data_IF_631098202028
#
_entry.id   IF_631098202028
#
_cell.length_a   1.000
_cell.length_b   1.000
_cell.length_c   1.000
_cell.angle_alpha   90.00
_cell.angle_beta   90.00
_cell.angle_gamma   90.00
#
_symmetry.space_group_name_H-M   'P 1'
#
loop_
_entity.id
_entity.type
_entity.pdbx_description
1 polymer ?
#
# COMPACT_ATOMS: atom_id res chain seq x y z
N UNK A 1 9.00 -4.69 -11.08
CA UNK A 1 8.42 -5.46 -9.46
C UNK A 1 8.52 -6.52 -9.81
N UNK A 2 9.53 -7.67 -9.05
CA UNK A 2 9.04 -9.16 -9.59
C UNK A 2 9.03 -10.24 -8.22
N UNK A 3 8.41 -11.06 -8.39
CA UNK A 3 7.97 -12.01 -7.36
C UNK A 3 8.40 -13.64 -7.77
N UNK A 4 8.48 -14.13 -6.68
CA UNK A 4 9.01 -15.54 -6.80
C UNK A 4 7.76 -16.44 -6.96
N UNK A 5 7.62 -16.99 -8.25
CA UNK A 5 6.63 -18.15 -8.55
C UNK A 5 7.19 -18.78 -8.76
N UNK A 6 6.99 -20.60 -7.86
CA UNK A 6 7.48 -22.05 -8.16
C UNK A 6 8.84 -21.94 -8.40
N UNK A 7 9.91 -21.19 -8.03
CA UNK A 7 11.47 -20.83 -7.99
C UNK A 7 12.50 -19.86 -9.22
N UNK A 8 11.17 -19.25 -9.85
CA UNK A 8 11.24 -18.35 -10.52
C UNK A 8 10.42 -16.52 -10.25
N UNK A 9 11.92 -15.93 -10.75
CA UNK A 9 11.03 -14.40 -10.59
C UNK A 9 10.16 -13.70 -11.55
N UNK A 10 8.97 -13.57 -12.04
CA UNK A 10 8.31 -13.09 -12.54
C UNK A 10 7.66 -11.66 -12.33
N UNK A 11 7.26 -10.97 -12.51
CA UNK A 11 6.57 -9.41 -12.60
C UNK A 11 5.30 -9.69 -11.78
N UNK A 12 5.35 -9.28 -11.13
CA UNK A 12 4.09 -9.77 -10.14
C UNK A 12 2.72 -9.32 -11.07
N UNK A 13 2.71 -8.26 -12.12
CA UNK A 13 1.81 -8.06 -12.54
C UNK A 13 1.36 -9.20 -13.56
N UNK A 14 1.89 -10.40 -13.60
CA UNK A 14 1.30 -11.25 -13.68
C UNK A 14 0.69 -12.07 -12.76
N UNK A 15 1.29 -12.30 -11.59
CA UNK A 15 0.42 -12.77 -10.52
C UNK A 15 -0.93 -12.06 -10.47
N UNK A 16 -0.82 -10.22 -10.51
CA UNK A 16 -2.46 -9.79 -10.96
C UNK A 16 -3.30 -10.04 -11.35
N UNK A 17 -2.62 -10.59 -12.34
CA UNK A 17 -3.46 -10.87 -13.55
C UNK A 17 -4.48 -12.10 -13.42
N UNK A 18 -3.50 -13.60 -13.18
CA UNK A 18 -4.13 -14.21 -12.91
C UNK A 18 -5.34 -14.93 -11.63
N UNK A 19 -5.04 -13.74 -10.64
CA UNK A 19 -5.89 -13.72 -9.57
C UNK A 19 -6.99 -13.39 -9.89
N UNK A 20 -7.11 -11.75 -11.13
CA UNK A 20 -8.02 -11.16 -11.25
C UNK A 20 -8.54 -11.98 -12.08
N UNK A 21 -8.05 -12.71 -13.37
CA UNK A 21 -8.71 -13.55 -14.25
C UNK A 21 -9.55 -14.95 -13.03
N UNK A 22 -8.97 -14.95 -11.67
CA UNK A 22 -9.90 -15.84 -10.86
C UNK A 22 -10.72 -15.39 -9.90
N UNK A 23 -11.13 -14.24 -9.89
CA UNK A 23 -12.26 -13.39 -9.40
C UNK A 23 -11.68 -12.56 -8.38
N UNK A 24 -10.48 -12.66 -7.92
CA UNK A 24 -10.14 -12.25 -6.71
C UNK A 24 -10.01 -10.89 -6.73
N UNK A 25 -10.52 -9.84 -6.17
CA UNK A 25 -10.35 -8.33 -5.69
C UNK A 25 -9.44 -8.24 -5.30
N UNK A 26 -8.49 -6.96 -6.50
CA UNK A 26 -7.73 -6.46 -6.09
C UNK A 26 -7.11 -4.97 -5.83
N UNK A 27 -6.72 -4.68 -4.82
CA UNK A 27 -6.53 -3.13 -4.47
C UNK A 27 -5.54 -2.50 -4.03
N UNK A 28 -4.64 -1.60 -4.57
CA UNK A 28 -3.16 -1.46 -4.25
C UNK A 28 -3.05 0.29 -4.21
N UNK A 29 -2.29 0.87 -2.72
CA UNK A 29 -2.18 1.82 -2.42
C UNK A 29 -0.63 1.86 -2.78
N UNK A 30 0.04 2.58 -3.26
CA UNK A 30 1.14 3.91 -3.55
C UNK A 30 1.51 4.97 -3.03
N UNK A 31 2.61 5.33 -2.50
CA UNK A 31 2.85 6.52 -2.35
C UNK A 31 3.42 7.45 -3.62
N UNK A 32 3.57 7.10 -4.50
CA UNK A 32 4.29 7.69 -5.91
C UNK A 32 3.39 7.16 -6.89
N UNK A 33 3.53 7.90 -8.22
CA UNK A 33 3.13 7.07 -9.65
C UNK A 33 4.36 6.34 -9.76
N UNK A 34 3.78 5.19 -9.85
CA UNK A 34 4.69 3.97 -10.30
C UNK A 34 5.75 4.07 -11.85
N UNK A 35 6.99 3.58 -11.47
CA UNK A 35 7.72 3.76 -12.70
C UNK A 35 7.24 3.59 -13.93
N UNK A 36 7.65 4.05 -15.27
CA UNK A 36 7.23 4.22 -16.65
C UNK A 36 7.43 2.60 -17.20
N UNK A 37 8.73 1.61 -16.66
CA UNK A 37 8.26 0.11 -17.22
C UNK A 37 7.09 -0.54 -16.39
N UNK A 38 6.91 -0.19 -15.00
CA UNK A 38 5.45 -0.67 -14.16
C UNK A 38 4.16 -0.73 -15.10
N UNK A 39 4.30 1.00 -15.40
CA UNK A 39 2.82 1.49 -16.23
C UNK A 39 2.88 1.23 -17.73
N UNK A 40 3.61 0.95 -18.18
CA UNK A 40 4.06 0.30 -19.51
C UNK A 40 3.63 -1.46 -19.89
N UNK A 41 3.51 -2.11 -18.36
CA UNK A 41 3.72 -3.71 -17.91
C UNK A 41 1.88 -3.27 -17.84
N UNK A 42 1.44 -2.71 -16.89
CA UNK A 42 0.36 -2.83 -16.67
C UNK A 42 -0.73 -2.76 -17.44
N UNK A 43 -0.70 -1.27 -18.31
CA UNK A 43 -0.90 -1.10 -19.35
C UNK A 43 -1.14 -2.12 -20.37
N UNK A 44 -0.73 -2.71 -21.14
CA UNK A 44 -0.48 -4.21 -21.62
C UNK A 44 -1.32 -5.48 -21.42
N UNK A 45 -1.70 -4.81 -20.20
CA UNK A 45 -2.82 -5.70 -19.83
C UNK A 45 -4.07 -5.83 -19.65
N UNK A 46 -4.83 -6.22 -20.63
CA UNK A 46 -6.40 -5.66 -20.71
C UNK A 46 -7.35 -5.80 -19.25
N UNK A 47 -6.91 -6.81 -18.74
CA UNK A 47 -8.15 -7.19 -17.47
C UNK A 47 -7.49 -6.49 -16.18
N UNK A 48 -6.64 -6.24 -16.38
CA UNK A 48 -6.30 -5.13 -14.93
C UNK A 48 -6.90 -3.90 -15.01
N UNK A 49 -6.20 -3.68 -16.15
CA UNK A 49 -6.71 -1.87 -16.86
C UNK A 49 -8.37 -1.83 -17.00
N UNK A 50 -9.10 -2.79 -16.53
CA UNK A 50 -10.66 -2.90 -16.48
C UNK A 50 -11.20 -3.28 -15.69
N UNK A 51 -10.22 -3.09 -14.86
CA UNK A 51 -10.98 -2.66 -12.96
C UNK A 51 -10.21 -3.94 -12.66
N UNK A 52 -9.85 -5.37 -13.12
CA UNK A 52 -8.94 -6.09 -12.55
C UNK A 52 -8.01 -5.60 -11.08
N UNK A 53 -7.34 -4.91 -11.32
CA UNK A 53 -6.65 -3.95 -10.20
C UNK A 53 -6.90 -2.81 -9.99
N UNK A 54 -7.26 -2.46 -8.85
CA UNK A 54 -8.06 -0.53 -7.99
C UNK A 54 -6.79 -0.46 -8.00
N UNK A 55 -6.39 0.54 -8.21
CA UNK A 55 -4.79 1.96 -7.62
C UNK A 55 -5.70 3.43 -7.08
N UNK A 56 -4.44 3.41 -6.25
CA UNK A 56 -4.98 4.66 -5.61
C UNK A 56 -3.68 5.16 -5.10
N UNK A 57 -3.09 6.33 -5.27
CA UNK A 57 -1.88 6.95 -4.92
C UNK A 57 -2.21 7.97 -3.84
N UNK A 58 -1.59 7.96 -2.71
CA UNK A 58 -1.66 8.78 -1.66
C UNK A 58 0.00 8.78 -1.45
N UNK A 59 0.77 10.30 -0.93
CA UNK A 59 2.05 10.52 -0.60
C UNK A 59 2.49 9.99 0.62
N UNK A 60 1.48 10.21 1.58
CA UNK A 60 1.48 9.46 3.20
C UNK A 60 1.40 8.10 3.59
N UNK A 61 1.02 7.60 2.47
CA UNK A 61 1.46 5.89 2.41
C UNK A 61 2.63 5.29 2.78
N UNK A 62 3.08 4.84 4.01
CA UNK A 62 4.25 4.38 4.24
C UNK A 62 4.69 2.89 4.88
N UNK A 63 3.03 2.35 5.23
CA UNK A 63 3.08 1.18 6.10
C UNK A 63 3.24 0.45 5.01
N UNK A 64 4.35 -1.29 4.74
CA UNK A 64 3.46 -1.87 3.83
C UNK A 64 3.14 -3.07 4.66
N UNK A 65 1.93 -3.46 4.25
CA UNK A 65 1.15 -4.59 4.72
C UNK A 65 0.25 -4.71 3.66
N UNK A 66 0.00 -6.48 3.67
CA UNK A 66 -0.73 -6.86 2.50
C UNK A 66 -2.17 -8.05 3.34
N UNK A 67 -3.04 -7.66 3.31
CA UNK A 67 -4.22 -8.18 4.11
C UNK A 67 -4.90 -8.93 2.77
N UNK A 68 -4.96 -10.32 3.28
CA UNK A 68 -5.84 -11.45 2.32
C UNK A 68 -6.90 -12.26 3.05
N UNK A 69 -8.49 -11.55 2.23
CA UNK A 69 -9.56 -12.40 2.85
C UNK A 69 -10.32 -11.86 4.20
N UNK A 70 -9.33 -10.81 5.12
CA UNK A 70 -9.60 -10.44 6.29
C UNK A 70 -8.82 -11.78 6.90
N UNK A 71 -8.29 -12.19 6.90
CA UNK A 71 -8.00 -13.73 7.65
C UNK A 71 -6.30 -13.62 7.64
N UNK A 72 -5.55 -13.54 6.95
CA UNK A 72 -4.19 -13.31 7.13
C UNK A 72 -3.51 -11.57 6.25
N UNK A 73 -2.48 -11.26 7.52
CA UNK A 73 -1.65 -10.29 7.43
C UNK A 73 -0.28 -10.41 7.14
N UNK A 74 0.22 -9.49 6.13
CA UNK A 74 1.65 -9.42 6.26
C UNK A 74 1.76 -7.80 7.36
N UNK A 75 2.53 -7.47 7.66
CA UNK A 75 2.90 -6.91 8.42
C UNK A 75 4.81 -6.52 8.22
N UNK A 76 5.24 -5.15 8.15
CA UNK A 76 7.10 -5.33 7.95
C UNK A 76 7.33 -3.92 6.94
N UNK A 77 8.90 -3.77 7.06
CA UNK A 77 9.52 -2.53 6.51
C UNK A 77 9.36 -2.71 5.20
N UNK A 78 9.33 -3.93 4.69
CA UNK A 78 9.49 -4.46 2.87
C UNK A 78 9.03 -3.62 2.04
N UNK A 79 9.65 -2.70 1.11
CA UNK A 79 8.97 -2.00 0.26
C UNK A 79 8.90 -3.00 -1.02
N UNK A 80 7.56 -3.24 -1.65
CA UNK A 80 7.51 -3.87 -2.52
C UNK A 80 8.60 -3.73 -3.66
N UNK A 81 9.54 -4.18 -3.82
CA UNK A 81 10.53 -4.09 -4.38
C UNK A 81 11.46 -5.19 -4.93
N UNK A 82 12.26 -5.38 -5.64
CA UNK A 82 13.65 -6.36 -5.93
C UNK A 82 14.13 -6.57 -4.50
N UNK A 83 14.76 -5.26 -4.11
CA UNK A 83 15.22 -5.14 -3.00
C UNK A 83 14.85 -5.85 -1.31
N UNK A 84 13.59 -5.30 -1.60
CA UNK A 84 12.68 -5.30 0.26
C UNK A 84 11.97 -6.60 -0.17
N UNK A 85 12.21 -7.14 -1.34
CA UNK A 85 11.35 -8.96 -1.27
C UNK A 85 12.18 -10.21 -1.69
N UNK A 86 13.82 -9.94 -1.75
CA UNK A 86 14.52 -10.56 -1.90
C UNK A 86 14.94 -11.46 -3.41
N UNK A 87 14.07 -10.58 -4.53
CA UNK A 87 14.56 -10.81 -5.81
C UNK A 87 15.94 -10.44 -6.07
N UNK A 88 16.72 -9.71 -5.80
CA UNK A 88 18.03 -9.28 -5.65
C UNK A 88 19.45 -10.00 -4.43
N UNK A 89 20.16 -10.52 -4.63
CA UNK A 89 20.96 -11.19 -4.25
C UNK A 89 21.42 -11.01 -2.99
N UNK A 90 21.93 -11.76 -2.37
CA UNK A 90 21.64 -11.62 -0.91
C UNK A 90 22.87 -10.20 -0.29
N UNK A 91 23.51 -10.19 -0.77
CA UNK A 91 24.31 -9.35 -0.63
C UNK A 91 24.26 -7.75 -1.58
N UNK A 92 23.02 -7.91 -1.96
CA UNK A 92 22.77 -6.42 -2.50
C UNK A 92 21.15 -6.28 -2.37
N UNK A 93 20.47 -7.29 -1.63
CA UNK A 93 18.97 -6.57 -0.83
C UNK A 93 18.81 -6.47 0.10
N UNK A 94 17.94 -5.37 0.76
CA UNK A 94 17.71 -4.44 2.21
C UNK A 94 17.35 -5.93 3.12
N UNK A 95 17.89 -5.72 4.55
CA UNK A 95 17.68 -6.04 5.42
C UNK A 95 16.18 -5.21 5.96
N UNK A 96 15.27 -6.35 5.90
CA UNK A 96 13.66 -6.06 6.24
C UNK A 96 13.54 -6.87 7.51
N UNK A 97 12.30 -6.23 8.30
CA UNK A 97 11.36 -7.11 9.16
C UNK A 97 10.06 -7.21 8.71
N UNK A 98 9.68 -8.39 9.42
CA UNK A 98 7.97 -7.84 8.81
C UNK A 98 7.95 -9.51 9.49
N UNK A 99 6.44 -9.53 9.52
CA UNK A 99 6.14 -11.02 10.23
C UNK A 99 4.10 -11.20 9.54
N UNK A 100 3.95 -12.41 9.60
CA UNK A 100 2.83 -13.05 9.30
C UNK A 100 1.73 -13.37 10.35
N UNK A 101 0.83 -12.74 10.33
CA UNK A 101 -0.40 -13.35 11.01
C UNK A 101 -1.84 -13.41 10.84
N UNK A 102 -2.73 -14.39 11.76
CA UNK A 102 -3.92 -14.51 11.56
C UNK A 102 -4.98 -14.42 12.54
N UNK A 103 -4.20 -13.04 13.48
CA UNK A 103 -4.62 -12.26 14.62
C UNK A 103 -5.24 -11.64 14.46
N UNK A 104 -6.96 -12.11 14.89
CA UNK A 104 -8.12 -10.98 14.10
C UNK A 104 -7.54 -9.51 14.04
N UNK A 105 -6.99 -9.17 15.93
CA UNK A 105 -7.28 -7.65 16.31
C UNK A 105 -6.16 -7.27 15.30
N UNK A 106 -5.13 -7.94 14.66
CA UNK A 106 -3.96 -6.81 14.31
C UNK A 106 -4.50 -7.01 12.73
N UNK A 107 -5.40 -8.15 12.05
CA UNK A 107 -5.49 -8.07 11.38
C UNK A 107 -6.50 -6.66 10.51
N UNK A 108 -7.48 -6.65 12.02
CA UNK A 108 -8.72 -5.72 11.81
C UNK A 108 -8.30 -3.94 11.86
N UNK A 109 -6.96 -3.90 12.75
CA UNK A 109 -6.49 -2.75 12.61
C UNK A 109 -5.72 -2.44 11.58
N UNK A 110 -4.88 -3.15 10.97
CA UNK A 110 -4.23 -2.90 9.52
C UNK A 110 -5.19 -2.79 8.36
N UNK A 111 -6.25 -3.57 8.46
CA UNK A 111 -7.23 -3.32 7.18
C UNK A 111 -7.89 -2.25 7.87
N UNK A 112 -8.51 -1.47 8.93
CA UNK A 112 -8.89 -0.12 8.93
C UNK A 112 -8.05 1.35 8.97
N UNK A 113 -6.62 0.90 9.10
CA UNK A 113 -6.15 1.96 8.81
C UNK A 113 -6.00 1.83 7.14
N UNK A 114 -5.58 0.95 7.04
CA UNK A 114 -5.96 0.31 5.45
C UNK A 114 -7.17 1.24 4.62
N UNK A 115 -7.96 0.84 4.85
CA UNK A 115 -9.40 1.67 4.41
C UNK A 115 -9.57 3.11 4.44
N UNK A 116 -9.47 3.17 5.58
CA UNK A 116 -9.57 4.67 6.47
C UNK A 116 -8.68 6.08 5.17
N UNK A 117 -7.74 5.39 4.53
CA UNK A 117 -6.77 5.67 3.32
C UNK A 117 -7.53 5.65 2.18
N UNK A 118 -8.07 4.37 1.50
CA UNK A 118 -8.51 4.14 0.69
C UNK A 118 -9.81 4.98 0.14
N UNK A 119 -10.49 4.79 1.41
CA UNK A 119 -11.82 5.72 0.94
C UNK A 119 -11.77 7.11 1.25
N UNK A 120 -10.87 7.49 1.76
CA UNK A 120 -10.24 9.06 1.76
C UNK A 120 -11.00 9.57 3.29
N UNK A 121 -11.03 9.02 4.31
CA UNK A 121 -11.05 9.38 5.60
C UNK A 121 -9.84 10.53 6.08
N UNK A 122 -8.56 9.74 5.82
CA UNK A 122 -7.54 10.76 6.30
C UNK A 122 -7.46 11.86 5.14
N UNK A 123 -8.24 11.57 4.06
CA UNK A 123 -8.17 13.31 3.44
C UNK A 123 -8.97 14.82 4.12
N UNK A 124 -9.83 14.11 4.81
CA UNK A 124 -10.62 15.68 4.56
C UNK A 124 -10.33 16.36 6.16
N UNK A 125 -9.20 15.91 6.69
CA UNK A 125 -8.22 17.31 6.89
C UNK A 125 -6.50 17.44 6.66
N UNK A 126 -6.43 16.90 6.16
CA UNK A 126 -4.98 16.38 4.70
C UNK A 126 -4.73 18.05 4.62
N UNK A 127 -3.35 18.11 5.43
CA UNK A 127 -2.70 19.77 5.03
C UNK A 127 -1.67 19.63 3.49
N UNK A 128 -1.27 17.92 3.00
CA UNK A 128 -0.54 17.86 1.56
C UNK A 128 -1.42 17.41 0.56
N UNK A 129 -3.10 18.57 0.37
CA UNK A 129 -4.22 18.70 -0.47
C UNK A 129 -2.80 18.97 -1.99
N UNK A 130 -1.55 19.85 -1.59
CA UNK A 130 -1.14 20.95 -2.60
C UNK A 130 -0.29 20.20 -3.60
N UNK A 131 0.08 18.67 -2.79
CA UNK A 131 1.14 17.61 -3.46
C UNK A 131 0.02 16.48 -3.44
N UNK A 132 -1.00 16.45 -3.83
CA UNK A 132 -1.41 14.84 -3.55
C UNK A 132 -1.86 14.73 -5.09
N UNK A 133 -1.62 13.78 -5.66
CA UNK A 133 -1.23 13.64 -7.21
C UNK A 133 -2.36 13.63 -7.46
N UNK A 134 -3.87 12.16 -6.93
CA UNK A 134 -4.77 11.95 -7.39
C UNK A 134 -5.88 11.79 -6.12
N UNK A 135 -6.14 13.19 -5.67
CA UNK A 135 -7.17 13.59 -4.49
C UNK A 135 -8.24 12.08 -4.52
N UNK A 136 -8.39 11.17 -3.80
CA UNK A 136 -9.74 10.18 -3.22
C UNK A 136 -10.81 10.54 -2.72
N UNK A 137 -10.76 12.02 -2.36
CA UNK A 137 -12.02 12.75 -1.98
C UNK A 137 -11.80 14.03 -2.94
N UNK A 138 -12.77 14.88 -3.69
CA UNK A 138 -13.11 15.43 -4.68
C UNK A 138 -13.06 16.86 -3.42
N UNK A 139 -12.42 18.15 -3.78
CA UNK A 139 -12.35 19.00 -2.67
C UNK A 139 -13.79 19.64 -2.10
N UNK A 140 -14.25 19.33 -1.02
CA UNK A 140 -15.04 20.43 -0.12
C UNK A 140 -14.45 21.83 0.15
N UNK A 141 -15.17 22.20 0.75
CA UNK A 141 -14.40 23.82 0.72
C UNK A 141 -13.66 23.13 2.15
N UNK A 142 -12.18 23.83 2.20
CA UNK A 142 -11.05 23.47 2.65
C UNK A 142 -11.23 23.65 3.95
N UNK A 143 -10.38 23.20 5.03
CA UNK A 143 -10.81 23.03 6.43
C UNK A 143 -11.04 24.10 7.29
N UNK A 144 -11.99 24.62 7.93
CA UNK A 144 -12.50 25.85 8.49
C UNK A 144 -11.26 25.30 9.83
N UNK A 145 -10.64 26.73 10.44
CA UNK A 145 -9.62 26.76 11.47
C UNK A 145 -10.21 25.77 12.61
N UNK A 146 -9.37 25.09 12.95
CA UNK A 146 -9.42 24.06 14.24
C UNK A 146 -10.57 24.40 15.49
N UNK A 147 -11.28 23.56 16.25
CA UNK A 147 -11.72 23.83 17.20
C UNK A 147 -11.92 22.54 17.94
N UNK A 148 -10.74 22.59 18.76
CA UNK A 148 -11.21 21.05 20.09
C UNK A 148 -10.91 20.27 20.11
N UNK A 149 -10.29 19.93 20.79
CA UNK A 149 -9.34 17.79 20.63
C UNK A 149 -10.12 16.70 20.94
N UNK A 150 -9.89 16.32 20.26
CA UNK A 150 -10.80 14.50 20.44
C UNK A 150 -9.81 13.44 19.79
N UNK A 151 -9.31 12.91 20.10
CA UNK A 151 -8.73 11.39 19.42
C UNK A 151 -7.97 11.72 18.16
N UNK A 152 -6.96 10.59 17.90
CA UNK A 152 -5.93 9.91 18.64
C UNK A 152 -4.36 10.41 18.23
N UNK A 153 -3.64 10.61 19.45
CA UNK A 153 -2.25 10.78 19.03
C UNK A 153 -1.21 9.85 18.81
N UNK A 154 -0.77 9.47 17.78
CA UNK A 154 0.22 8.53 17.41
C UNK A 154 1.59 9.18 17.73
N UNK A 155 2.46 8.37 19.01
CA UNK A 155 3.14 8.89 19.75
C UNK A 155 4.27 9.17 19.24
N UNK A 156 4.97 10.16 19.95
CA UNK A 156 6.27 10.81 19.43
C UNK A 156 7.21 9.59 19.78
N UNK A 157 8.24 9.25 18.51
CA UNK A 157 9.45 8.40 18.94
C UNK A 157 10.24 9.18 19.49
N UNK A 158 10.67 7.72 20.93
CA UNK A 158 11.46 8.31 21.71
C UNK A 158 12.56 8.43 21.19
N UNK A 159 13.54 9.67 21.48
CA UNK A 159 14.61 9.88 21.08
C UNK A 159 15.40 8.65 22.20
N UNK A 160 15.81 7.44 21.83
CA UNK A 160 16.77 6.95 22.60
C UNK A 160 18.34 8.02 23.11
N UNK A 161 18.78 7.93 24.24
CA UNK A 161 19.19 8.72 24.80
C UNK A 161 20.28 7.38 25.19
N UNK A 162 21.74 6.95 24.93
CA UNK A 162 22.61 6.32 24.61
C UNK A 162 22.91 6.38 26.55
#
# INVERSE_FOLDING_TARGET
MFVEQGGKFAPVLELFDRLAARGVALRLLHAELPSRPFREAFDARARLVRGGLELKVCPRVHFKAVVVDGAWAYVGSANLTGAGLGAKGEDVRNFELGFVTEDFDVIDRVTALYAAVWDGAECQGCRLRAVCPDPILSSGPGPAKKQGPGAIRLGQSRRLRR
#
